data_IF_241668679107
#
_entry.id   IF_241668679107
#
_cell.length_a   1.000
_cell.length_b   1.000
_cell.length_c   1.000
_cell.angle_alpha   90.00
_cell.angle_beta   90.00
_cell.angle_gamma   90.00
#
_symmetry.space_group_name_H-M   'P 1'
#
loop_
_entity.id
_entity.type
_entity.pdbx_description
1 polymer ?
#
# COMPACT_ATOMS: atom_id res chain seq x y z
N UNK A 1 -12.11 18.70 1.67
CA UNK A 1 -12.19 17.59 1.34
C UNK A 1 -10.91 17.33 0.57
N UNK A 2 -9.83 16.40 1.72
CA UNK A 2 -9.09 16.01 0.86
C UNK A 2 -9.11 14.70 -0.38
N UNK A 3 -9.30 15.41 -1.81
CA UNK A 3 -9.08 14.56 -2.77
C UNK A 3 -8.29 12.85 -2.59
N UNK A 4 -8.74 11.83 -3.45
CA UNK A 4 -7.79 10.82 -3.22
C UNK A 4 -6.45 11.32 -3.86
N UNK A 5 -6.47 12.52 -4.98
CA UNK A 5 -5.80 12.41 -5.48
C UNK A 5 -4.29 13.47 -4.83
N UNK A 6 -5.11 14.36 -3.68
CA UNK A 6 -4.58 14.48 -2.83
C UNK A 6 -3.51 13.75 -1.85
N UNK A 7 -4.36 12.90 -1.33
CA UNK A 7 -3.61 11.82 0.09
C UNK A 7 -2.61 11.44 -0.96
N UNK A 8 -2.81 10.32 -2.69
CA UNK A 8 -1.78 10.01 -3.36
C UNK A 8 -0.92 11.04 -3.01
N UNK A 9 -0.81 11.85 -3.28
CA UNK A 9 0.91 12.91 -3.35
C UNK A 9 1.13 13.37 -1.96
N UNK A 10 0.02 13.51 -1.03
CA UNK A 10 1.22 13.37 0.62
C UNK A 10 1.54 11.99 0.98
N UNK A 11 1.25 10.76 0.34
CA UNK A 11 1.83 9.50 0.26
C UNK A 11 3.18 9.18 -0.59
N UNK A 12 3.26 10.07 -1.90
CA UNK A 12 4.15 10.28 -2.58
C UNK A 12 5.27 10.58 -1.56
N UNK A 13 4.96 12.19 -1.22
CA UNK A 13 6.00 13.12 -0.22
C UNK A 13 6.81 12.18 0.86
N UNK A 14 5.36 11.28 1.62
CA UNK A 14 5.82 10.62 2.51
C UNK A 14 7.06 9.56 2.00
N UNK A 15 6.41 8.92 1.51
CA UNK A 15 7.60 7.94 0.76
C UNK A 15 9.32 7.87 0.54
N UNK A 16 9.02 9.43 -0.31
CA UNK A 16 10.28 9.60 -0.75
C UNK A 16 11.21 10.32 0.98
N UNK A 17 10.34 10.69 1.72
CA UNK A 17 11.23 11.53 2.83
C UNK A 17 11.79 9.77 3.47
N UNK A 18 10.99 8.63 3.46
CA UNK A 18 11.22 7.54 4.19
C UNK A 18 12.13 6.69 3.12
N UNK A 19 12.53 6.31 2.13
CA UNK A 19 13.19 5.56 0.96
C UNK A 19 14.62 5.20 1.96
N UNK A 20 15.33 6.17 2.69
CA UNK A 20 16.44 6.13 3.38
C UNK A 20 16.75 4.79 4.83
N UNK A 21 15.10 4.08 4.77
CA UNK A 21 14.80 3.30 6.00
C UNK A 21 15.06 1.77 5.73
N UNK A 22 14.82 2.15 4.03
CA UNK A 22 14.74 0.89 3.28
C UNK A 22 16.10 0.51 2.34
N UNK A 23 17.29 1.57 2.91
CA UNK A 23 18.26 1.83 1.52
C UNK A 23 17.80 2.18 0.09
N UNK A 24 17.01 2.47 -0.15
CA UNK A 24 16.46 2.86 -1.78
C UNK A 24 16.51 4.64 -2.09
N UNK A 25 17.25 4.06 -3.41
CA UNK A 25 17.64 5.10 -3.93
C UNK A 25 16.67 5.93 -5.27
N UNK A 26 15.16 5.56 -4.71
CA UNK A 26 14.61 6.49 -5.78
C UNK A 26 14.77 7.20 -6.69
N UNK A 27 14.40 7.30 -7.73
CA UNK A 27 13.88 8.83 -8.59
C UNK A 27 12.35 9.00 -7.80
N UNK A 28 11.85 10.29 -7.70
CA UNK A 28 10.60 10.52 -7.52
C UNK A 28 9.66 10.48 -8.77
N UNK A 29 8.71 10.02 -8.83
CA UNK A 29 7.90 9.75 -10.10
C UNK A 29 7.07 11.10 -10.66
N UNK A 30 7.03 11.46 -11.97
CA UNK A 30 6.70 12.47 -11.90
C UNK A 30 5.01 12.47 -12.60
N UNK A 31 4.56 11.31 -12.12
CA UNK A 31 2.48 11.48 -12.16
C UNK A 31 2.44 10.25 -11.35
N UNK A 32 1.03 10.10 -11.11
CA UNK A 32 0.03 8.96 -10.21
C UNK A 32 -0.15 8.37 -10.82
N UNK A 33 -0.13 7.00 -10.21
CA UNK A 33 -1.11 5.92 -10.86
C UNK A 33 -2.67 5.88 -11.11
N UNK A 34 -3.01 5.62 -12.09
CA UNK A 34 -4.84 5.68 -11.73
C UNK A 34 -5.01 4.69 -10.76
N UNK A 35 -6.10 5.06 -10.26
CA UNK A 35 -6.42 4.74 -8.99
C UNK A 35 -7.88 3.95 -8.92
N UNK A 36 -8.32 2.67 -9.68
CA UNK A 36 -9.68 2.49 -9.82
C UNK A 36 -9.92 1.41 -8.80
N UNK A 37 -11.35 1.21 -8.25
CA UNK A 37 -12.34 0.64 -7.57
C UNK A 37 -12.91 -0.25 -8.13
N UNK A 38 -13.12 -1.51 -7.90
CA UNK A 38 -13.04 -2.34 -8.79
C UNK A 38 -14.06 -3.68 -7.75
N UNK A 39 -15.23 -4.83 -8.17
CA UNK A 39 -15.49 -5.57 -7.20
C UNK A 39 -14.49 -6.29 -6.86
N UNK A 40 -14.60 -7.07 -5.24
CA UNK A 40 -14.00 -8.01 -5.40
C UNK A 40 -13.72 -9.58 -6.52
N UNK A 41 -14.97 -9.59 -6.83
CA UNK A 41 -14.36 -10.93 -7.81
C UNK A 41 -13.59 -10.22 -9.20
N UNK A 42 -13.77 -9.05 -9.53
CA UNK A 42 -12.79 -8.56 -10.15
C UNK A 42 -11.05 -8.37 -10.05
N UNK A 43 -11.06 -7.76 -8.95
CA UNK A 43 -9.66 -7.42 -7.85
C UNK A 43 -9.33 -8.86 -7.81
N UNK A 44 -9.97 -10.20 -7.13
CA UNK A 44 -9.51 -11.70 -7.29
C UNK A 44 -8.44 -11.94 -8.93
N UNK A 45 -9.66 -11.68 -9.59
CA UNK A 45 -8.91 -12.24 -11.12
C UNK A 45 -8.04 -11.40 -11.84
N UNK A 46 -7.48 -10.37 -11.23
CA UNK A 46 -6.23 -9.46 -11.63
C UNK A 46 -5.13 -9.84 -10.71
N UNK A 47 -5.49 -10.07 -9.33
CA UNK A 47 -4.19 -10.32 -8.55
C UNK A 47 -4.09 -11.65 -8.21
N UNK A 48 -4.91 -12.55 -8.23
CA UNK A 48 -4.89 -13.81 -7.99
C UNK A 48 -4.86 -14.99 -9.02
N UNK A 49 -4.36 -15.91 -9.18
CA UNK A 49 -4.79 -17.26 -10.07
C UNK A 49 -6.46 -18.10 -9.63
N UNK A 50 -6.62 -17.39 -8.37
CA UNK A 50 -7.94 -18.27 -7.19
C UNK A 50 -8.37 -17.14 -6.68
N UNK A 51 -9.57 -17.38 -6.01
CA UNK A 51 -10.12 -16.12 -4.98
C UNK A 51 -9.23 -16.32 -3.64
N UNK A 52 -9.06 -14.88 -3.87
CA UNK A 52 -8.35 -14.48 -2.44
C UNK A 52 -8.96 -13.50 -2.06
N UNK A 53 -8.62 -13.12 -0.50
CA UNK A 53 -8.64 -12.16 0.22
C UNK A 53 -7.55 -10.70 0.20
N UNK A 54 -8.03 -10.05 -1.01
CA UNK A 54 -7.17 -8.95 -1.51
C UNK A 54 -8.09 -7.74 -1.67
N UNK A 55 -7.80 -6.72 -0.98
CA UNK A 55 -8.08 -5.32 -0.71
C UNK A 55 -7.07 -3.91 -1.63
N UNK A 56 -5.96 -4.27 -1.89
CA UNK A 56 -4.93 -3.72 -2.82
C UNK A 56 -4.51 -4.37 -3.77
N UNK A 57 -3.80 -3.86 -4.66
CA UNK A 57 -3.27 -4.67 -6.16
C UNK A 57 -2.53 -3.44 -6.84
N UNK A 58 -0.93 -3.67 -7.35
CA UNK A 58 -0.78 -2.98 -8.48
C UNK A 58 0.44 -4.26 -9.20
N UNK A 59 -0.28 -4.47 -10.25
CA UNK A 59 0.14 -5.40 -11.46
C UNK A 59 1.26 -4.75 -12.05
N UNK A 60 2.56 -5.65 -11.69
CA UNK A 60 3.87 -4.93 -12.03
C UNK A 60 3.74 -5.54 -13.79
N UNK A 61 2.97 -5.71 -14.15
CA UNK A 61 2.97 -6.43 -16.01
C UNK A 61 2.52 -4.82 -16.27
N UNK A 62 1.39 -3.87 -16.04
CA UNK A 62 1.25 -2.59 -16.82
C UNK A 62 2.25 -1.75 -17.12
N UNK A 63 3.45 -1.94 -17.80
CA UNK A 63 4.53 -1.39 -17.27
C UNK A 63 4.25 -0.31 -18.85
N UNK A 64 3.15 0.26 -18.79
CA UNK A 64 3.41 1.48 -20.24
C UNK A 64 3.01 2.62 -19.23
N UNK A 65 4.30 3.77 -19.23
CA UNK A 65 4.69 5.00 -18.76
C UNK A 65 2.99 5.58 -18.40
N UNK A 66 2.87 6.09 -17.70
CA UNK A 66 1.65 7.11 -17.42
C UNK A 66 0.21 6.28 -17.68
N UNK A 67 0.13 5.23 -18.06
CA UNK A 67 -0.79 4.15 -17.72
C UNK A 67 -1.09 3.18 -16.56
N UNK A 68 -0.14 3.12 -15.97
CA UNK A 68 -0.10 2.25 -15.05
C UNK A 68 -1.14 2.26 -13.70
N UNK A 69 -2.06 1.35 -13.54
CA UNK A 69 -3.05 1.40 -13.12
C UNK A 69 -3.13 0.31 -11.44
N UNK A 70 -3.56 1.21 -10.65
CA UNK A 70 -3.64 0.55 -9.03
C UNK A 70 -4.94 0.18 -8.41
N UNK A 71 -4.71 -1.13 -8.17
CA UNK A 71 -6.55 -1.34 -7.93
C UNK A 71 -6.75 -1.58 -6.48
N UNK A 72 -7.95 -1.58 -6.25
CA UNK A 72 -8.46 -1.19 -4.99
C UNK A 72 -9.87 -1.56 -4.62
N UNK A 73 -10.22 -2.40 -3.80
CA UNK A 73 -11.81 -3.48 -3.71
C UNK A 73 -12.61 -2.08 -3.48
N UNK A 74 -13.41 -2.15 -3.95
CA UNK A 74 -14.76 -1.17 -4.24
C UNK A 74 -15.30 -1.04 -2.77
N UNK A 75 -15.90 0.36 -2.27
CA UNK A 75 -16.15 0.45 -0.67
C UNK A 75 -15.01 0.75 0.08
N UNK A 76 -13.79 0.49 -0.54
CA UNK A 76 -12.49 0.78 0.38
C UNK A 76 -12.66 2.87 0.70
N UNK A 77 -12.43 3.30 1.83
CA UNK A 77 -12.01 4.43 1.58
C UNK A 77 -10.74 4.55 2.30
N UNK A 78 -9.68 5.49 1.70
CA UNK A 78 -8.18 5.62 2.02
C UNK A 78 -7.91 6.57 2.51
N UNK A 79 -9.15 7.56 2.52
CA UNK A 79 -9.05 8.86 3.07
C UNK A 79 -9.46 8.50 4.81
N UNK A 80 -10.36 8.15 4.97
CA UNK A 80 -10.92 7.97 6.26
C UNK A 80 -10.76 6.85 6.88
N UNK A 81 -10.24 5.46 6.45
CA UNK A 81 -9.84 4.48 7.06
C UNK A 81 -8.34 4.62 6.71
N UNK A 82 -7.58 4.35 8.02
CA UNK A 82 -6.03 4.36 7.80
C UNK A 82 -5.50 2.87 7.78
N UNK A 83 -6.58 1.62 8.04
CA UNK A 83 -6.12 0.45 7.49
C UNK A 83 -6.11 0.47 6.08
N UNK A 84 -6.79 1.32 5.13
CA UNK A 84 -7.18 1.27 3.73
C UNK A 84 -5.89 1.71 3.15
N UNK A 85 -5.62 3.28 3.92
CA UNK A 85 -4.94 3.79 3.54
C UNK A 85 -3.00 3.34 3.91
N UNK A 86 -3.21 2.47 4.62
CA UNK A 86 -1.70 2.14 4.64
C UNK A 86 -1.26 0.80 3.44
N UNK A 87 -2.48 0.07 3.19
CA UNK A 87 -2.34 -0.71 1.71
C UNK A 87 -2.48 -0.11 0.71
N UNK A 88 -2.97 1.27 0.54
CA UNK A 88 -2.94 1.81 -0.57
C UNK A 88 -1.21 2.26 -0.31
N UNK A 89 -0.74 2.77 0.57
CA UNK A 89 0.61 3.13 0.35
C UNK A 89 1.92 1.90 -0.29
N UNK A 90 1.55 0.62 0.76
CA UNK A 90 2.11 -0.72 -0.03
C UNK A 90 2.06 -0.58 -1.62
N UNK A 91 0.93 -0.17 -1.78
CA UNK A 91 0.56 -0.92 -3.56
C UNK A 91 1.14 0.47 -4.27
N UNK A 92 1.64 1.66 -3.43
CA UNK A 92 2.25 2.83 -4.20
C UNK A 92 3.53 2.51 -4.24
N UNK A 93 4.29 2.07 -2.80
CA UNK A 93 5.48 1.54 -2.95
C UNK A 93 5.67 0.49 -4.28
N UNK A 94 5.39 -0.19 -4.47
CA UNK A 94 5.11 -1.29 -5.65
C UNK A 94 5.08 -0.12 -6.71
N UNK A 95 4.26 0.95 -7.11
CA UNK A 95 4.75 1.86 -8.26
C UNK A 95 6.31 2.43 -8.21
N UNK A 96 6.37 2.96 -7.48
CA UNK A 96 7.77 3.35 -7.06
C UNK A 96 8.91 2.47 -7.54
N UNK A 97 8.76 1.16 -7.09
CA UNK A 97 9.71 0.10 -7.64
C UNK A 97 10.45 -0.01 -8.87
N UNK A 98 8.94 -0.06 -9.50
CA UNK A 98 8.07 -0.48 -10.51
C UNK A 98 9.14 0.93 -11.74
N UNK A 99 8.68 2.03 -11.59
CA UNK A 99 9.27 3.30 -11.94
C UNK A 99 10.36 3.31 -11.85
N UNK A 100 11.47 2.92 -11.06
CA UNK A 100 12.78 2.85 -11.28
C UNK A 100 13.92 0.97 -11.29
N UNK A 101 13.17 0.39 -11.47
CA UNK A 101 13.59 -1.01 -12.24
C UNK A 101 13.79 -1.38 -11.12
N UNK A 102 13.54 -1.61 -9.72
CA UNK A 102 14.15 -1.66 -8.39
C UNK A 102 14.53 -3.43 -8.01
N UNK A 103 15.38 -3.48 -8.79
CA UNK A 103 16.44 -4.53 -8.39
C UNK A 103 16.47 -5.73 -9.34
N UNK A 104 15.90 -5.29 -10.56
CA UNK A 104 16.09 -5.69 -11.94
C UNK A 104 17.63 -6.07 -12.67
N UNK A 105 18.47 -4.85 -12.07
CA UNK A 105 19.53 -4.99 -12.56
C UNK A 105 20.77 -5.94 -11.62
N UNK A 106 20.10 -6.39 -10.75
CA UNK A 106 20.99 -7.90 -9.65
C UNK A 106 20.90 -8.85 -10.17
N UNK A 107 20.34 -9.18 -10.86
CA UNK A 107 20.74 -10.32 -11.59
C UNK A 107 20.14 -11.46 -10.77
N UNK A 108 19.61 -11.50 -9.87
CA UNK A 108 18.51 -11.97 -9.31
C UNK A 108 17.54 -12.91 -10.03
N UNK A 109 16.88 -13.95 -9.00
CA UNK A 109 15.78 -14.57 -10.02
C UNK A 109 14.62 -13.66 -9.89
N UNK A 110 13.31 -13.74 -10.47
CA UNK A 110 12.48 -12.89 -10.27
C UNK A 110 11.83 -13.44 -8.83
N UNK A 111 11.65 -14.30 -8.04
CA UNK A 111 11.20 -15.08 -6.80
C UNK A 111 12.29 -13.68 -5.63
N UNK A 112 13.17 -13.82 -5.82
CA UNK A 112 14.24 -12.88 -4.67
C UNK A 112 13.69 -11.57 -5.41
N UNK A 113 13.67 -10.77 -6.43
CA UNK A 113 13.31 -9.46 -6.66
C UNK A 113 12.07 -9.35 -6.05
N UNK A 114 10.86 -10.10 -5.95
CA UNK A 114 9.67 -10.05 -5.92
C UNK A 114 9.92 -10.43 -4.05
N UNK A 115 10.71 -11.02 -3.91
CA UNK A 115 10.45 -10.97 -1.96
C UNK A 115 11.17 -9.87 -1.51
N UNK A 116 12.17 -9.01 -2.39
CA UNK A 116 13.25 -8.06 -1.46
C UNK A 116 12.18 -6.59 -2.08
N UNK A 117 11.40 -6.32 -3.17
CA UNK A 117 9.99 -5.73 -3.25
C UNK A 117 8.70 -5.69 -2.28
N UNK A 118 8.49 -6.51 -2.18
CA UNK A 118 7.66 -6.87 -0.77
C UNK A 118 8.50 -6.32 1.03
N UNK A 119 9.50 -6.59 0.94
CA UNK A 119 9.97 -6.03 2.29
C UNK A 119 10.22 -4.90 2.32
N UNK A 120 10.30 -4.22 1.03
CA UNK A 120 10.53 -2.66 1.14
C UNK A 120 9.32 -2.34 1.48
N UNK A 121 8.37 -2.67 0.88
CA UNK A 121 6.96 -2.43 0.94
C UNK A 121 6.12 -2.27 2.33
N UNK A 122 6.34 -3.77 2.98
CA UNK A 122 5.87 -3.73 4.36
C UNK A 122 6.67 -3.38 5.38
N UNK A 123 7.89 -2.83 5.10
CA UNK A 123 8.56 -1.86 6.27
C UNK A 123 8.24 -0.32 5.73
N UNK A 124 8.31 0.52 5.09
CA UNK A 124 7.45 1.77 4.87
C UNK A 124 5.87 1.67 5.29
N UNK A 125 4.87 0.61 5.40
CA UNK A 125 3.74 0.36 5.41
C UNK A 125 3.94 0.47 6.85
N UNK A 126 4.18 -0.62 7.67
CA UNK A 126 4.48 -0.67 8.97
C UNK A 126 5.07 0.59 10.22
N UNK A 127 6.15 1.57 9.71
CA UNK A 127 6.33 2.71 9.64
C UNK A 127 5.48 4.01 9.34
N UNK A 128 5.32 4.09 8.58
CA UNK A 128 3.48 4.54 8.38
C UNK A 128 2.64 4.51 9.06
N UNK A 129 2.79 3.27 8.96
CA UNK A 129 1.46 3.38 10.40
C UNK A 129 1.66 3.30 11.78
N UNK A 130 2.97 3.53 12.60
CA UNK A 130 3.65 3.89 13.40
C UNK A 130 3.49 5.09 13.40
N UNK A 131 3.99 5.79 12.45
CA UNK A 131 3.92 7.43 12.47
C UNK A 131 2.33 7.75 12.77
N UNK A 132 1.68 7.34 12.00
CA UNK A 132 -0.16 7.98 12.67
C UNK A 132 -0.48 7.34 13.85
N UNK A 133 -0.01 6.08 14.77
CA UNK A 133 -1.00 6.08 15.52
C UNK A 133 0.15 6.89 16.81
N UNK A 134 1.70 7.10 16.56
CA UNK A 134 1.82 7.97 17.61
C UNK A 134 1.34 9.94 16.95
N UNK A 135 1.22 10.09 15.92
CA UNK A 135 0.43 11.33 15.78
C UNK A 135 -0.81 11.47 16.55
N UNK A 136 -1.91 10.36 16.25
CA UNK A 136 -3.10 10.43 17.01
C UNK A 136 -2.86 10.50 18.50
N UNK A 137 -2.37 9.67 19.09
CA UNK A 137 -1.58 9.65 20.81
C UNK A 137 -0.81 11.33 20.88
N UNK A 138 -0.62 11.39 20.35
CA UNK A 138 0.01 12.70 20.72
C UNK A 138 -1.29 14.29 20.58
N UNK A 139 -1.93 13.88 19.48
CA UNK A 139 -3.29 14.72 19.58
C UNK A 139 -4.51 14.32 20.64
N UNK A 140 -4.34 13.27 21.17
CA UNK A 140 -6.15 12.95 21.55
C UNK A 140 -5.41 12.50 23.06
N UNK A 141 -3.75 12.26 23.75
CA UNK A 141 -3.97 10.99 24.88
C UNK A 141 -4.56 10.05 24.41
N UNK A 142 -5.10 9.44 23.56
CA UNK A 142 -5.37 7.87 23.55
C UNK A 142 -4.51 7.41 22.68
N UNK A 143 -4.47 5.93 22.57
CA UNK A 143 -4.69 4.99 22.02
C UNK A 143 -5.18 5.07 20.46
N UNK A 144 -4.35 4.44 19.53
CA UNK A 144 -5.28 4.37 18.33
C UNK A 144 -5.79 2.66 17.76
N UNK A 145 -6.75 2.10 18.08
CA UNK A 145 -7.36 1.01 17.59
C UNK A 145 -7.08 0.98 16.14
N UNK A 146 -6.63 0.64 15.22
CA UNK A 146 -7.61 -0.16 13.76
C UNK A 146 -8.38 -0.95 14.08
N UNK A 147 -9.47 -0.86 13.74
CA UNK A 147 -10.11 -2.17 12.83
C UNK A 147 -9.64 -3.17 12.10
N UNK A 148 -8.40 -3.31 11.36
CA UNK A 148 -7.82 -4.25 10.81
C UNK A 148 -6.76 -5.00 11.86
N UNK A 149 -6.40 -4.34 12.70
CA UNK A 149 -5.33 -5.30 13.88
C UNK A 149 -5.87 -5.56 15.10
N UNK A 150 -5.99 -6.78 15.23
CA UNK A 150 -6.45 -7.09 16.27
C UNK A 150 -5.42 -6.92 17.87
N UNK A 151 -4.04 -6.45 17.46
CA UNK A 151 -3.32 -5.79 18.12
C UNK A 151 -1.65 -4.82 17.54
N UNK A 152 -1.23 -3.94 18.25
CA UNK A 152 -0.51 -2.76 17.65
C UNK A 152 0.83 -3.18 18.39
N UNK A 153 1.86 -3.72 17.97
CA UNK A 153 3.07 -3.34 18.55
C UNK A 153 4.09 -2.96 18.11
N UNK A 154 4.89 -1.88 17.95
CA UNK A 154 5.96 -1.14 17.28
C UNK A 154 5.44 -1.31 15.80
N UNK A 155 4.24 -0.62 15.46
CA UNK A 155 3.58 -0.21 14.46
C UNK A 155 3.10 -1.54 13.68
N UNK A 156 3.43 -2.64 14.13
CA UNK A 156 3.12 -4.03 13.49
C UNK A 156 1.41 -4.20 13.81
N UNK A 157 0.95 -4.88 12.63
CA UNK A 157 -0.36 -5.13 12.74
C UNK A 157 -0.87 -6.46 12.74
N UNK A 158 -0.93 -6.74 14.00
CA UNK A 158 -1.74 -8.30 13.68
C UNK A 158 -3.00 -8.28 13.24
N UNK A 159 -3.33 -8.86 11.98
CA UNK A 159 -4.62 -8.83 11.23
C UNK A 159 -5.89 -9.46 12.08
N UNK A 160 -6.54 -8.45 12.33
CA UNK A 160 -8.18 -9.37 13.23
C UNK A 160 -8.59 -10.18 12.06
N UNK A 161 -9.05 -11.24 12.60
CA UNK A 161 -9.85 -12.24 11.41
C UNK A 161 -11.11 -11.29 10.95
N UNK A 162 -11.33 -11.67 9.45
CA UNK A 162 -12.49 -11.31 9.33
C UNK A 162 -12.80 -10.26 8.55
N UNK A 163 -11.40 -8.85 8.96
CA UNK A 163 -11.91 -7.85 8.95
C UNK A 163 -12.11 -7.50 7.25
N UNK A 164 -11.66 -8.08 6.14
CA UNK A 164 -11.72 -7.97 5.01
C UNK A 164 -13.05 -8.35 4.84
N UNK A 165 -13.82 -9.03 5.43
CA UNK A 165 -15.26 -9.71 4.97
C UNK A 165 -16.41 -8.49 4.32
N UNK A 166 -16.14 -7.61 5.39
CA UNK A 166 -16.72 -6.13 4.68
C UNK A 166 -16.78 -5.62 3.43
N UNK A 167 -15.61 -6.26 2.68
CA UNK A 167 -15.54 -5.78 1.35
C UNK A 167 -16.07 -6.90 0.52
N UNK A 168 -15.91 -8.08 1.02
CA UNK A 168 -16.04 -9.84 0.04
C UNK A 168 -17.82 -9.86 0.09
N UNK A 169 -17.85 -9.54 0.93
CA UNK A 169 -19.37 -10.34 1.02
C UNK A 169 -20.53 -8.80 0.91
N UNK A 170 -20.07 -8.05 0.05
CA UNK A 170 -21.10 -7.26 -0.58
C UNK A 170 -21.71 -7.24 -2.15
#
# INVERSE_FOLDING_TARGET
MDSLSTLTASLFIWISSHLHVVNADFKEPNYQPEIKFVSHEELSKIACEKPCPVVGWYPTENQIEGKEVLYMIKGADPINDLCIRTILLHELVHFWQDYNDAFEDAGDSQKVVFTRREQQAHILEHLYRGHQYDEYRKKTGKEYKPRCCKQVAFGRCVNEPGWIDQYIKK
#
